data_IF_903153106513
#
_entry.id   IF_903153106513
#
_cell.length_a   1.000
_cell.length_b   1.000
_cell.length_c   1.000
_cell.angle_alpha   90.00
_cell.angle_beta   90.00
_cell.angle_gamma   90.00
#
_symmetry.space_group_name_H-M   'P 1'
#
loop_
_entity.id
_entity.type
_entity.pdbx_description
1 polymer ?
#
# COMPACT_ATOMS: atom_id res chain seq x y z
N UNK A 1 -12.00 -22.68 11.07
CA UNK A 1 -11.78 -22.16 9.05
C UNK A 1 -11.20 -21.06 9.13
N UNK A 2 -10.04 -20.39 8.63
CA UNK A 2 -9.64 -19.31 8.43
C UNK A 2 -10.66 -18.42 8.22
N UNK A 3 -10.73 -17.48 8.92
CA UNK A 3 -11.95 -16.15 8.66
C UNK A 3 -11.26 -14.69 7.72
N UNK A 4 -11.95 -14.16 7.82
CA UNK A 4 -10.94 -12.89 6.94
C UNK A 4 -11.56 -11.99 8.05
N UNK A 5 -10.52 -11.33 8.42
CA UNK A 5 -11.02 -10.12 9.95
C UNK A 5 -11.71 -8.96 9.62
N UNK A 6 -12.48 -8.97 9.06
CA UNK A 6 -12.71 -7.36 7.96
C UNK A 6 -12.84 -6.49 9.11
N UNK A 7 -13.50 -6.15 10.27
CA UNK A 7 -13.56 -5.58 11.02
C UNK A 7 -12.54 -5.17 12.05
N UNK A 8 -11.26 -5.70 11.63
CA UNK A 8 -10.39 -5.75 12.94
C UNK A 8 -9.36 -4.94 11.85
N UNK A 9 -9.60 -5.05 10.65
CA UNK A 9 -8.77 -4.17 9.71
C UNK A 9 -8.86 -2.81 9.31
N UNK A 10 -7.91 -1.93 9.48
CA UNK A 10 -7.94 -0.76 9.34
C UNK A 10 -7.74 -0.18 8.00
N UNK A 11 -8.26 0.76 7.10
CA UNK A 11 -8.33 1.30 5.94
C UNK A 11 -6.81 2.20 5.77
N UNK A 12 -6.68 2.33 4.60
CA UNK A 12 -5.04 2.70 4.34
C UNK A 12 -5.30 3.42 3.18
N UNK A 13 -4.53 4.51 3.10
CA UNK A 13 -4.83 5.23 1.72
C UNK A 13 -3.41 6.77 2.03
N UNK A 14 -3.69 7.42 0.52
CA UNK A 14 -2.16 8.42 0.40
C UNK A 14 -2.49 9.01 1.98
N UNK A 15 -3.96 9.70 2.14
CA UNK A 15 -4.26 10.66 3.13
C UNK A 15 -3.44 10.73 3.98
N UNK A 16 -3.49 9.67 4.75
CA UNK A 16 -2.42 9.39 5.73
C UNK A 16 -0.96 9.43 6.28
N UNK A 17 -0.38 10.22 7.04
CA UNK A 17 1.21 10.29 6.86
C UNK A 17 1.53 8.84 7.04
N UNK A 18 3.24 8.52 6.29
CA UNK A 18 3.35 7.74 5.93
C UNK A 18 3.88 6.64 7.16
N UNK A 19 4.55 7.02 8.41
CA UNK A 19 4.50 6.26 9.76
C UNK A 19 3.15 5.94 9.99
N UNK A 20 1.87 6.38 9.84
CA UNK A 20 0.64 6.09 10.08
C UNK A 20 0.48 4.46 9.08
N UNK A 21 0.78 4.99 7.78
CA UNK A 21 0.63 3.81 7.21
C UNK A 21 1.39 2.65 7.23
N UNK A 22 2.58 2.38 7.57
CA UNK A 22 3.26 1.56 7.86
C UNK A 22 2.69 0.74 9.29
N UNK A 23 2.56 1.73 10.55
CA UNK A 23 1.67 0.79 11.63
C UNK A 23 0.17 -0.05 11.47
N UNK A 24 -0.48 1.19 10.38
CA UNK A 24 -1.64 0.52 9.80
C UNK A 24 -1.58 -1.36 9.35
N UNK A 25 -0.52 -1.26 8.12
CA UNK A 25 -0.43 -1.85 7.37
C UNK A 25 0.37 -3.54 8.16
N UNK A 26 1.22 -2.76 9.54
CA UNK A 26 1.93 -3.47 10.20
C UNK A 26 0.80 -4.28 11.45
N UNK A 27 -0.86 -3.65 11.87
CA UNK A 27 -1.63 -4.15 12.50
C UNK A 27 -2.46 -5.29 11.73
N UNK A 28 -2.79 -5.04 10.53
CA UNK A 28 -3.66 -5.72 9.59
C UNK A 28 -3.02 -7.06 8.68
N UNK A 29 -1.63 -6.60 9.15
CA UNK A 29 -1.04 -8.40 8.68
C UNK A 29 -1.02 -9.11 10.07
N UNK A 30 -0.85 -8.49 11.27
CA UNK A 30 -1.10 -9.24 12.38
C UNK A 30 -2.44 -9.68 12.46
N UNK A 31 -3.39 -8.84 12.60
CA UNK A 31 -4.69 -9.20 12.46
C UNK A 31 -5.13 -10.49 11.33
N UNK A 32 -4.70 -10.44 10.15
CA UNK A 32 -4.63 -11.78 8.84
C UNK A 32 -4.06 -13.12 9.74
N UNK A 33 -3.20 -12.75 10.17
CA UNK A 33 -2.01 -13.99 10.51
C UNK A 33 -3.04 -14.35 11.91
N UNK A 34 -3.53 -13.70 12.75
CA UNK A 34 -3.78 -14.39 13.98
C UNK A 34 -5.64 -14.79 13.48
N UNK A 35 -6.19 -14.80 12.25
CA UNK A 35 -7.47 -15.22 12.03
C UNK A 35 -7.29 -16.63 11.25
N UNK A 36 -5.68 -16.82 11.06
CA UNK A 36 -5.41 -17.95 10.64
C UNK A 36 -5.48 -17.98 8.76
N UNK A 37 -5.55 -16.93 8.17
CA UNK A 37 -5.35 -16.36 6.71
C UNK A 37 -3.89 -16.40 6.62
N UNK A 38 -3.65 -17.38 5.41
CA UNK A 38 -2.60 -17.30 5.38
C UNK A 38 -1.72 -15.87 4.45
N UNK A 39 -0.52 -15.61 5.39
CA UNK A 39 0.24 -14.08 4.56
C UNK A 39 1.25 -14.33 4.10
N UNK A 40 1.18 -14.12 3.10
CA UNK A 40 2.93 -14.22 2.52
C UNK A 40 3.84 -14.02 2.91
N UNK A 41 4.88 -15.05 2.73
CA UNK A 41 6.28 -14.98 3.88
C UNK A 41 7.04 -13.54 3.42
N UNK A 42 6.71 -12.65 2.58
CA UNK A 42 7.18 -11.61 1.98
C UNK A 42 6.53 -10.57 2.89
N UNK A 43 5.64 -11.12 3.56
CA UNK A 43 5.21 -9.86 4.40
C UNK A 43 5.20 -9.98 5.93
N UNK A 44 6.67 -10.33 6.40
CA UNK A 44 7.52 -10.61 7.55
C UNK A 44 7.29 -9.24 8.36
N UNK A 45 6.39 -8.06 8.48
CA UNK A 45 6.14 -6.92 8.42
C UNK A 45 6.94 -6.84 9.90
N UNK A 46 6.94 -7.49 10.35
CA UNK A 46 7.22 -7.87 12.44
C UNK A 46 8.88 -7.83 12.11
N UNK A 47 9.90 -7.96 10.73
CA UNK A 47 11.22 -8.37 10.27
C UNK A 47 11.78 -7.49 9.85
N UNK A 48 10.52 -6.56 8.90
CA UNK A 48 10.79 -5.56 7.84
C UNK A 48 11.09 -4.42 8.46
N UNK A 49 12.20 -3.78 8.25
CA UNK A 49 12.66 -2.04 8.46
C UNK A 49 11.06 -1.59 8.26
N UNK A 50 10.83 -0.56 9.09
CA UNK A 50 9.52 0.35 8.85
C UNK A 50 10.22 1.39 7.30
N UNK A 51 11.72 1.56 6.95
CA UNK A 51 11.93 1.47 5.79
C UNK A 51 11.91 1.39 4.31
N UNK A 52 11.86 -0.26 4.68
CA UNK A 52 11.42 -0.96 3.47
C UNK A 52 9.87 -1.05 3.18
N UNK A 53 9.16 -0.98 4.43
CA UNK A 53 7.82 -0.51 3.69
C UNK A 53 7.50 0.33 3.87
N UNK A 54 8.39 1.76 3.89
CA UNK A 54 7.76 2.54 3.13
C UNK A 54 8.47 2.82 1.62
N UNK A 55 9.74 2.00 1.40
CA UNK A 55 9.80 1.88 -0.13
C UNK A 55 8.61 0.43 -0.91
N UNK A 56 8.56 0.22 -0.07
CA UNK A 56 6.46 -0.32 -0.20
C UNK A 56 5.77 0.66 -1.07
N UNK A 57 5.84 1.87 -0.41
CA UNK A 57 4.29 2.46 -0.65
C UNK A 57 5.10 3.68 -1.81
N UNK A 58 5.88 3.62 -2.27
CA UNK A 58 6.96 4.75 -2.79
C UNK A 58 6.82 3.64 -4.46
N UNK A 59 7.02 2.46 -4.76
CA UNK A 59 6.77 1.51 -5.56
C UNK A 59 5.78 1.92 -5.87
N UNK A 60 4.82 0.90 -4.69
CA UNK A 60 3.39 0.87 -5.41
C UNK A 60 2.88 2.66 -5.85
N UNK A 61 3.36 3.62 -5.27
CA UNK A 61 2.59 4.87 -5.97
C UNK A 61 3.20 5.43 -7.15
N UNK A 62 4.29 4.98 -8.14
CA UNK A 62 4.88 5.05 -8.95
C UNK A 62 4.21 4.36 -10.20
N UNK A 63 4.46 2.54 -9.66
CA UNK A 63 3.77 1.90 -10.44
C UNK A 63 2.28 2.40 -10.96
N UNK A 64 1.31 2.79 -9.79
CA UNK A 64 0.12 3.10 -9.90
C UNK A 64 -0.16 4.48 -11.13
N UNK A 65 0.46 5.00 -10.75
CA UNK A 65 0.86 6.41 -11.49
C UNK A 65 1.61 5.67 -13.24
N UNK A 66 2.46 5.24 -13.67
CA UNK A 66 2.58 4.54 -14.80
C UNK A 66 1.48 4.39 -15.19
N UNK A 67 0.80 3.37 -14.45
CA UNK A 67 -0.36 2.68 -14.94
C UNK A 67 -1.42 3.66 -14.96
N UNK A 68 -1.88 4.56 -14.65
CA UNK A 68 -2.25 5.50 -14.76
C UNK A 68 -2.42 6.44 -16.48
N UNK A 69 -1.12 6.82 -16.30
CA UNK A 69 -0.61 7.49 -17.16
C UNK A 69 -0.36 6.50 -18.69
N UNK A 70 -0.32 5.25 -18.98
CA UNK A 70 -0.66 4.42 -19.89
C UNK A 70 -1.96 4.21 -20.00
N UNK A 71 -2.71 3.75 -19.42
CA UNK A 71 -4.08 3.71 -19.43
C UNK A 71 -4.95 5.35 -20.74
N UNK A 72 -4.41 6.49 -19.76
CA UNK A 72 -4.79 7.70 -20.18
C UNK A 72 -4.62 8.04 -21.38
N UNK A 73 -3.40 7.58 -22.13
CA UNK A 73 -2.83 7.55 -23.23
C UNK A 73 -3.34 6.70 -24.08
N UNK A 74 -3.74 5.44 -24.06
CA UNK A 74 -4.34 4.60 -25.04
C UNK A 74 -5.97 4.84 -24.95
N UNK A 75 -6.56 5.54 -23.65
CA UNK A 75 -7.56 6.01 -24.27
C UNK A 75 -7.95 7.61 -24.59
N UNK A 76 -6.91 7.47 -25.05
CA UNK A 76 -6.80 9.06 -25.89
C UNK A 76 -7.73 10.49 -24.46
N UNK A 77 -7.61 9.95 -23.60
CA UNK A 77 -7.84 11.00 -21.98
C UNK A 77 -6.60 12.06 -22.18
N UNK A 78 -7.53 13.54 -21.54
CA UNK A 78 -6.76 14.69 -21.30
C UNK A 78 -5.86 13.98 -20.00
N UNK A 79 -4.62 14.24 -20.02
CA UNK A 79 -3.52 14.36 -18.56
C UNK A 79 -4.36 14.63 -17.60
N UNK A 80 -4.33 13.87 -16.76
CA UNK A 80 -4.76 14.23 -15.02
C UNK A 80 -3.31 14.41 -14.43
N UNK A 81 -3.37 16.10 -14.23
CA UNK A 81 -2.73 16.60 -13.69
C UNK A 81 -2.59 16.47 -11.57
N UNK A 82 -3.33 15.97 -11.57
CA UNK A 82 -4.13 16.05 -10.00
C UNK A 82 -3.17 14.87 -9.26
N UNK A 83 -2.02 14.36 -9.44
CA UNK A 83 -0.99 13.73 -8.90
C UNK A 83 0.58 14.43 -9.00
N UNK A 84 0.17 15.41 -7.92
CA UNK A 84 1.95 16.20 -7.71
C UNK A 84 2.34 15.41 -7.26
N UNK A 85 3.78 14.80 -7.95
CA UNK A 85 4.61 13.28 -7.25
C UNK A 85 5.61 14.32 -6.18
N UNK A 86 5.69 13.72 -4.95
CA UNK A 86 6.35 14.18 -4.03
C UNK A 86 8.16 14.13 -4.66
N UNK A 87 8.64 15.23 -3.77
CA UNK A 87 9.94 15.30 -4.73
C UNK A 87 10.80 14.16 -4.07
N UNK A 88 11.91 13.48 -5.51
CA UNK A 88 12.96 12.56 -5.13
C UNK A 88 13.76 13.15 -4.67
N UNK A 89 14.28 13.18 -2.82
CA UNK A 89 15.39 13.69 -2.13
C UNK A 89 16.15 12.57 -1.82
#
# INVERSE_FOLDING_TARGET
MPTWPKDLLFRHGPELPMAKRIRRTQHNIHAIRASGCPVPTSAFIDTLDPAQIELWFADGAYRAHRLRSATTRLAALPEDDSTSQPPLS
#
